data_IF_416697183500
#
_entry.id   IF_416697183500
#
_cell.length_a   1.000
_cell.length_b   1.000
_cell.length_c   1.000
_cell.angle_alpha   90.00
_cell.angle_beta   90.00
_cell.angle_gamma   90.00
#
_symmetry.space_group_name_H-M   'P 1'
#
loop_
_entity.id
_entity.type
_entity.pdbx_description
1 polymer ?
#
# COMPACT_ATOMS: atom_id res chain seq x y z
N UNK A 1 -15.80 -11.66 5.21
CA UNK A 1 -16.02 -12.45 3.52
C UNK A 1 -17.80 -12.11 3.25
N UNK A 2 -18.56 -12.74 4.17
CA UNK A 2 -20.01 -12.62 3.80
C UNK A 2 -20.76 -11.31 3.16
N UNK A 3 -19.81 -10.16 3.78
CA UNK A 3 -20.53 -8.89 3.17
C UNK A 3 -19.66 -8.63 1.87
N UNK A 4 -18.54 -8.84 1.16
CA UNK A 4 -18.49 -8.87 0.16
C UNK A 4 -18.96 -9.86 -0.98
N UNK A 5 -19.43 -11.07 -0.47
CA UNK A 5 -20.31 -12.02 -1.29
C UNK A 5 -21.55 -11.74 -1.41
N UNK A 6 -22.07 -10.91 -0.50
CA UNK A 6 -23.44 -10.57 -0.36
C UNK A 6 -23.46 -8.95 -1.89
N UNK A 7 -22.58 -8.08 -1.85
CA UNK A 7 -22.34 -7.13 -2.56
C UNK A 7 -22.26 -7.61 -4.06
N UNK A 8 -21.03 -8.49 -4.28
CA UNK A 8 -21.21 -9.31 -5.84
C UNK A 8 -22.17 -9.79 -5.92
N UNK A 9 -22.99 -10.52 -5.25
CA UNK A 9 -24.51 -11.22 -5.90
C UNK A 9 -25.30 -9.82 -6.04
N UNK A 10 -25.21 -8.95 -4.91
CA UNK A 10 -26.52 -7.59 -5.70
C UNK A 10 -26.06 -6.98 -6.95
N UNK A 11 -24.98 -6.41 -6.87
CA UNK A 11 -24.49 -5.84 -8.26
C UNK A 11 -24.63 -6.46 -9.36
N UNK A 12 -24.26 -8.14 -9.67
CA UNK A 12 -25.18 -9.43 -10.68
C UNK A 12 -26.78 -9.02 -10.73
N UNK A 13 -27.34 -9.14 -9.67
CA UNK A 13 -28.74 -9.22 -9.81
C UNK A 13 -29.30 -7.72 -10.41
N UNK A 14 -28.93 -6.50 -10.00
CA UNK A 14 -28.86 -5.13 -10.54
C UNK A 14 -28.77 -4.95 -11.76
N UNK A 15 -27.34 -5.41 -12.35
CA UNK A 15 -26.42 -5.63 -13.77
C UNK A 15 -27.63 -6.17 -14.43
N UNK A 16 -28.51 -7.97 -14.02
CA UNK A 16 -28.69 -8.30 -15.11
C UNK A 16 -30.47 -7.65 -15.04
N UNK A 17 -30.91 -7.71 -13.90
CA UNK A 17 -32.44 -6.30 -14.06
C UNK A 17 -32.54 -5.54 -15.08
N UNK A 18 -30.77 -4.53 -15.07
CA UNK A 18 -30.78 -3.45 -15.85
C UNK A 18 -30.68 -3.84 -17.48
N UNK A 19 -30.61 -5.03 -17.69
CA UNK A 19 -29.79 -5.64 -19.40
C UNK A 19 -28.80 -5.56 -19.64
N UNK A 20 -27.82 -5.19 -18.71
CA UNK A 20 -26.17 -4.44 -18.57
C UNK A 20 -25.31 -6.11 -18.18
N UNK A 21 -24.15 -6.55 -19.07
CA UNK A 21 -23.23 -7.15 -18.67
C UNK A 21 -22.27 -6.51 -17.69
N UNK A 22 -21.79 -6.78 -16.79
CA UNK A 22 -20.76 -6.22 -16.18
C UNK A 22 -19.71 -7.31 -15.51
N UNK A 23 -18.78 -7.06 -15.39
CA UNK A 23 -17.32 -7.83 -14.90
C UNK A 23 -16.81 -7.42 -13.28
N UNK A 24 -16.94 -8.46 -12.64
CA UNK A 24 -16.18 -8.09 -11.02
C UNK A 24 -15.03 -8.19 -11.02
N UNK A 25 -14.53 -6.99 -10.47
CA UNK A 25 -13.04 -7.45 -10.48
C UNK A 25 -12.84 -7.35 -8.95
N UNK A 26 -11.76 -8.53 -8.19
CA UNK A 26 -11.19 -8.51 -7.10
C UNK A 26 -10.06 -8.29 -6.97
N UNK A 27 -9.35 -6.54 -6.37
CA UNK A 27 -8.55 -5.92 -5.95
C UNK A 27 -7.83 -6.40 -4.94
N UNK A 28 -6.43 -7.09 -4.92
CA UNK A 28 -6.08 -7.50 -3.42
C UNK A 28 -5.22 -6.74 -3.20
N UNK A 29 -5.28 -6.32 -1.65
CA UNK A 29 -4.27 -5.05 -0.79
C UNK A 29 -3.09 -5.09 -1.38
N UNK A 30 -2.01 -6.43 -1.57
CA UNK A 30 -0.95 -6.67 -1.49
C UNK A 30 -0.02 -6.21 -0.05
N UNK A 31 1.24 -5.50 -0.11
CA UNK A 31 1.84 -5.12 0.97
C UNK A 31 1.44 -4.01 1.01
N UNK A 32 1.06 -3.58 2.07
CA UNK A 32 0.52 -2.31 2.24
C UNK A 32 1.48 -1.12 2.88
N UNK A 33 2.37 -0.60 2.44
CA UNK A 33 3.57 0.22 3.02
C UNK A 33 2.69 1.34 2.92
N UNK A 34 2.89 1.60 4.33
CA UNK A 34 2.18 2.97 5.57
C UNK A 34 3.22 3.53 6.29
N UNK A 35 2.82 4.85 6.43
CA UNK A 35 3.49 5.60 7.46
C UNK A 35 1.93 4.94 8.73
N UNK A 36 3.14 5.08 10.31
CA UNK A 36 1.90 4.90 11.13
C UNK A 36 0.93 6.21 11.52
N UNK A 37 0.58 6.46 12.88
CA UNK A 37 -0.05 7.47 13.24
C UNK A 37 0.72 8.22 13.95
N UNK A 38 0.43 9.79 13.72
CA UNK A 38 0.05 11.17 14.62
C UNK A 38 -0.48 11.10 15.99
N UNK A 39 0.14 11.44 16.93
CA UNK A 39 -0.48 11.90 18.26
C UNK A 39 -1.40 12.89 17.98
N UNK A 40 -1.23 13.76 17.20
CA UNK A 40 -2.16 14.74 16.87
C UNK A 40 -3.68 14.48 15.96
N UNK A 41 -2.92 13.43 15.28
CA UNK A 41 -3.96 12.57 14.06
C UNK A 41 -3.28 13.24 12.45
N UNK A 42 -3.11 14.17 12.81
CA UNK A 42 -2.22 14.86 11.33
C UNK A 42 -0.81 15.81 11.85
N UNK A 43 -0.10 15.78 10.85
CA UNK A 43 0.86 17.13 10.63
C UNK A 43 0.96 17.76 9.50
N UNK A 44 1.56 18.85 9.84
CA UNK A 44 1.93 20.07 8.54
C UNK A 44 3.23 20.07 8.21
N UNK A 45 3.74 19.04 6.86
CA UNK A 45 4.93 19.73 6.49
C UNK A 45 5.39 20.31 5.49
N UNK A 46 6.70 21.36 6.18
CA UNK A 46 6.68 22.73 5.51
C UNK A 46 8.03 21.62 4.61
N UNK A 47 7.49 22.30 3.24
CA UNK A 47 9.05 21.89 1.89
C UNK A 47 10.60 22.58 3.04
N UNK A 48 11.13 21.73 2.45
CA UNK A 48 12.63 22.06 2.97
C UNK A 48 13.31 21.76 4.35
N UNK A 49 11.71 21.46 5.10
CA UNK A 49 11.79 20.63 7.00
C UNK A 49 12.87 19.10 6.43
N UNK A 50 13.47 18.92 7.59
CA UNK A 50 13.98 17.54 7.31
C UNK A 50 12.52 17.02 8.08
N UNK A 51 12.58 15.92 7.67
CA UNK A 51 11.47 14.35 8.34
C UNK A 51 11.83 13.49 7.81
N UNK A 52 11.62 12.49 9.32
CA UNK A 52 12.44 11.17 9.59
C UNK A 52 10.82 9.71 9.23
N UNK A 53 11.32 9.04 8.33
CA UNK A 53 10.91 8.36 8.67
C UNK A 53 11.69 6.99 9.51
N UNK A 54 10.87 6.48 10.57
CA UNK A 54 11.51 5.15 11.29
C UNK A 54 11.03 3.81 11.52
N UNK A 55 11.53 2.80 11.36
CA UNK A 55 11.15 1.57 11.28
C UNK A 55 10.95 0.96 12.97
N UNK A 56 11.20 1.84 13.85
CA UNK A 56 11.35 1.36 14.85
C UNK A 56 10.22 2.34 16.05
N UNK A 57 9.65 3.12 15.28
CA UNK A 57 8.74 4.17 16.11
C UNK A 57 7.71 3.22 16.48
N UNK A 58 7.27 3.65 17.65
CA UNK A 58 5.97 2.90 17.79
C UNK A 58 4.96 3.80 17.19
N UNK A 59 3.85 2.64 16.95
CA UNK A 59 2.69 3.04 15.80
C UNK A 59 1.80 4.39 16.10
N UNK A 60 1.96 5.01 17.27
CA UNK A 60 1.07 6.52 17.61
C UNK A 60 1.88 7.29 18.51
N UNK A 61 3.47 7.03 17.91
CA UNK A 61 3.96 7.99 18.76
C UNK A 61 4.54 9.26 17.31
N UNK A 62 4.23 9.37 16.56
CA UNK A 62 4.62 10.16 15.36
C UNK A 62 4.24 11.82 15.72
N UNK A 63 4.87 12.18 15.43
CA UNK A 63 5.21 14.04 15.21
C UNK A 63 5.21 14.84 14.38
N UNK A 64 5.86 16.19 14.53
CA UNK A 64 6.03 16.90 12.92
C UNK A 64 7.42 16.70 12.30
N UNK A 65 8.52 16.19 13.06
CA UNK A 65 9.76 15.54 12.57
C UNK A 65 10.03 14.25 12.68
N UNK A 66 9.13 13.22 12.92
CA UNK A 66 8.94 11.60 12.72
C UNK A 66 7.52 10.77 12.84
N UNK A 67 7.86 9.73 11.78
CA UNK A 67 6.74 9.00 11.96
C UNK A 67 6.85 7.40 12.03
N UNK A 68 6.37 6.72 12.39
CA UNK A 68 6.74 5.11 11.94
C UNK A 68 6.37 4.62 10.87
N UNK A 69 6.88 4.04 10.29
CA UNK A 69 6.48 2.78 9.00
C UNK A 69 6.66 1.22 9.55
N UNK A 70 4.87 1.32 8.63
CA UNK A 70 4.61 -0.28 8.86
C UNK A 70 5.85 -1.58 8.36
N UNK A 71 6.25 -1.58 7.26
CA UNK A 71 7.21 -1.71 6.10
C UNK A 71 8.30 -1.52 6.71
N UNK A 72 8.71 -2.42 7.83
CA UNK A 72 10.65 -2.27 8.27
C UNK A 72 11.51 -2.52 7.62
N UNK A 73 11.26 -3.38 6.48
CA UNK A 73 12.37 -3.46 5.16
C UNK A 73 12.54 -2.14 4.21
N UNK A 74 12.02 -1.06 4.61
CA UNK A 74 11.79 0.06 3.99
C UNK A 74 13.27 0.74 4.14
N UNK A 75 13.77 1.57 4.83
CA UNK A 75 15.45 1.48 5.03
C UNK A 75 16.33 0.65 4.22
N UNK A 76 16.30 -0.51 3.89
CA UNK A 76 17.52 -1.71 2.53
C UNK A 76 16.44 -1.18 1.52
N UNK A 77 15.33 -0.55 1.26
CA UNK A 77 14.74 -0.26 0.02
C UNK A 77 15.45 0.53 -0.71
N UNK A 78 15.58 1.78 -0.03
CA UNK A 78 15.75 3.08 -0.64
C UNK A 78 17.54 3.38 0.12
N UNK A 79 17.79 4.25 -1.41
CA UNK A 79 19.33 5.18 -0.99
C UNK A 79 19.00 6.56 -1.18
N UNK A 80 19.94 7.65 -0.56
CA UNK A 80 19.92 8.60 -0.75
C UNK A 80 19.57 9.19 -2.32
N UNK A 81 18.66 10.32 -2.56
CA UNK A 81 18.65 10.67 -4.11
C UNK A 81 16.98 10.01 -4.48
N UNK A 82 16.62 9.25 -3.68
CA UNK A 82 14.79 8.68 -3.82
C UNK A 82 14.35 9.48 -3.13
N UNK A 83 12.96 9.39 -4.35
CA UNK A 83 11.75 9.79 -4.39
C UNK A 83 11.10 9.05 -3.42
N UNK A 84 10.04 9.58 -2.20
CA UNK A 84 9.25 8.52 -1.45
C UNK A 84 7.64 9.63 -1.98
N UNK A 85 6.49 8.90 -2.23
CA UNK A 85 5.65 9.51 -2.58
C UNK A 85 4.38 9.04 -1.97
N UNK A 86 3.98 10.04 -0.89
CA UNK A 86 3.10 9.56 0.52
C UNK A 86 1.61 10.79 -0.18
N UNK A 87 0.76 10.02 0.45
CA UNK A 87 -0.81 10.39 -0.09
C UNK A 87 -0.89 10.20 -1.24
N UNK A 88 -0.95 9.00 -2.09
CA UNK A 88 -0.54 9.13 -3.39
C UNK A 88 0.25 9.99 -4.05
N UNK A 89 1.16 10.72 -3.69
CA UNK A 89 2.21 11.76 -4.48
C UNK A 89 1.27 13.03 -4.18
N UNK A 90 0.47 13.69 -3.22
CA UNK A 90 0.12 14.93 -3.00
C UNK A 90 1.55 15.25 -2.23
N UNK A 91 2.40 14.42 -1.31
CA UNK A 91 3.42 14.62 -0.70
C UNK A 91 4.73 13.97 -0.94
N UNK A 92 5.70 14.80 -1.59
CA UNK A 92 7.05 14.30 -1.67
C UNK A 92 8.10 14.18 -1.05
N UNK A 93 8.64 13.50 -0.20
CA UNK A 93 9.87 13.53 0.22
C UNK A 93 11.23 12.99 -0.84
N UNK A 94 12.07 13.85 -0.73
CA UNK A 94 13.51 12.80 -0.81
C UNK A 94 14.52 12.81 0.12
N UNK A 95 14.67 11.46 -0.42
CA UNK A 95 15.52 10.84 0.70
C UNK A 95 17.46 11.53 0.97
N UNK A 96 18.13 11.97 1.86
CA UNK A 96 18.64 12.24 2.30
C UNK A 96 19.93 11.22 2.56
N UNK A 97 19.46 10.72 3.73
CA UNK A 97 20.23 9.96 4.17
C UNK A 97 19.18 8.62 4.75
N UNK A 98 20.63 7.15 4.77
CA UNK A 98 19.68 6.39 6.04
C UNK A 98 20.35 5.96 6.88
N UNK A 99 20.34 6.33 7.97
CA UNK A 99 21.04 4.85 9.23
C UNK A 99 20.01 4.75 9.64
N UNK A 100 20.87 3.28 9.85
CA UNK A 100 19.98 2.00 10.60
C UNK A 100 18.44 1.90 9.96
N UNK A 101 17.92 2.39 10.90
CA UNK A 101 16.23 1.69 10.50
C UNK A 101 15.58 3.23 10.41
N UNK A 102 16.27 4.32 10.09
CA UNK A 102 15.79 5.67 10.16
C UNK A 102 15.80 5.92 8.97
N UNK A 103 15.07 6.57 8.19
CA UNK A 103 15.41 7.38 6.72
C UNK A 103 15.29 9.17 6.88
N UNK A 104 16.20 9.46 6.56
CA UNK A 104 16.03 11.08 6.75
C UNK A 104 15.80 11.74 5.49
N UNK A 105 14.61 12.36 5.65
CA UNK A 105 13.98 12.96 3.88
C UNK A 105 13.92 14.48 4.35
N UNK A 106 14.27 14.91 3.06
CA UNK A 106 14.01 16.41 2.73
C UNK A 106 12.49 16.52 2.18
N UNK A 107 11.47 17.35 2.62
CA UNK A 107 10.39 17.51 2.17
C UNK A 107 10.42 18.51 0.67
N UNK A 108 10.06 17.93 -0.50
CA UNK A 108 10.00 18.89 -1.44
C UNK A 108 8.44 19.76 -1.83
N UNK A 109 8.03 18.49 -1.59
CA UNK A 109 6.33 18.68 -2.03
C UNK A 109 5.60 18.13 -0.58
N UNK A 110 5.61 19.72 0.34
CA UNK A 110 4.84 19.87 1.72
C UNK A 110 3.57 19.78 1.27
N UNK A 111 2.64 19.86 2.82
CA UNK A 111 1.22 19.89 2.93
C UNK A 111 0.64 19.15 4.41
N UNK A 112 -0.58 18.81 4.31
CA UNK A 112 -1.12 17.88 5.31
C UNK A 112 -1.06 16.58 5.06
N UNK A 113 0.00 15.80 6.24
CA UNK A 113 0.13 14.38 6.59
C UNK A 113 -0.67 13.98 7.47
N UNK A 114 -1.92 13.10 7.50
CA UNK A 114 -2.51 12.45 8.54
C UNK A 114 -2.20 10.76 8.21
N UNK A 115 -2.82 10.17 8.95
CA UNK A 115 -2.51 8.88 9.76
C UNK A 115 -2.61 7.70 8.76
N UNK A 116 -1.88 6.85 8.62
CA UNK A 116 -1.92 5.32 7.65
C UNK A 116 -1.81 5.73 6.42
N UNK A 117 -1.34 6.85 5.45
CA UNK A 117 -0.97 7.23 4.25
C UNK A 117 0.23 6.48 3.76
N UNK A 118 -0.34 5.92 2.20
CA UNK A 118 0.74 4.96 1.14
C UNK A 118 1.90 6.05 1.26
N UNK A 119 3.01 4.99 1.30
CA UNK A 119 3.98 5.30 1.13
C UNK A 119 4.48 4.60 -0.41
N UNK A 120 4.65 5.37 -1.65
CA UNK A 120 5.29 4.91 -2.66
C UNK A 120 6.98 5.06 -3.08
N UNK A 121 7.51 4.51 -3.57
CA UNK A 121 9.27 4.66 -3.99
C UNK A 121 8.74 4.94 -5.28
N UNK A 122 9.28 6.18 -5.91
CA UNK A 122 9.15 6.73 -7.56
C UNK A 122 10.04 5.90 -7.93
N UNK A 123 9.12 5.30 -9.38
CA UNK A 123 10.22 4.49 -9.75
C UNK A 123 10.16 3.16 -9.07
N UNK A 124 9.67 2.48 -8.26
CA UNK A 124 9.31 0.94 -7.91
C UNK A 124 10.53 0.68 -7.24
N UNK A 125 10.79 -0.75 -7.25
CA UNK A 125 12.11 -1.28 -6.78
C UNK A 125 11.77 -1.54 -4.91
N UNK A 126 10.37 -1.38 -4.54
CA UNK A 126 10.40 -1.85 -3.23
C UNK A 126 10.09 -3.61 -3.20
N UNK A 127 11.54 -4.25 -1.94
CA UNK A 127 11.73 -6.08 -2.05
C UNK A 127 10.05 -6.24 -1.16
N UNK A 128 9.42 -5.81 -1.30
CA UNK A 128 8.00 -6.09 -0.34
C UNK A 128 7.61 -7.54 -1.19
N UNK A 129 6.77 -8.64 -0.16
CA UNK A 129 5.96 -9.45 -0.98
C UNK A 129 5.09 -9.37 -1.85
N UNK A 130 4.83 -9.45 -3.12
CA UNK A 130 3.77 -9.22 -3.91
C UNK A 130 2.50 -10.12 -3.43
N UNK A 131 2.67 -10.78 -2.73
CA UNK A 131 1.31 -11.77 -2.60
C UNK A 131 1.33 -11.96 -0.95
N UNK A 132 0.70 -10.96 -0.05
CA UNK A 132 1.12 -11.59 1.54
C UNK A 132 -0.02 -12.66 1.71
N UNK A 133 0.52 -13.37 2.82
CA UNK A 133 -0.76 -14.01 3.36
C UNK A 133 -1.86 -13.76 3.64
N UNK A 134 -2.40 -12.52 4.03
CA UNK A 134 -3.76 -11.70 3.82
C UNK A 134 -3.87 -12.18 2.33
N UNK A 135 -2.95 -11.67 0.98
CA UNK A 135 -3.48 -11.98 -0.54
C UNK A 135 -3.99 -13.22 -1.00
N UNK A 136 -3.00 -14.51 -0.47
CA UNK A 136 -3.48 -15.82 -0.20
C UNK A 136 -5.31 -16.06 0.08
N UNK A 137 -5.47 -15.64 0.95
CA UNK A 137 -6.58 -15.40 1.91
C UNK A 137 -7.93 -15.40 1.02
N UNK A 138 -7.59 -13.79 0.94
CA UNK A 138 -8.45 -13.25 -0.07
C UNK A 138 -8.60 -13.87 -1.48
N UNK A 139 -7.35 -14.33 -2.13
CA UNK A 139 -7.72 -15.16 -3.62
C UNK A 139 -8.41 -16.28 -3.34
N UNK A 140 -8.93 -17.08 -2.49
CA UNK A 140 -10.19 -18.07 -2.45
C UNK A 140 -11.45 -17.44 -2.09
N UNK A 141 -11.54 -16.26 -1.55
CA UNK A 141 -12.32 -14.98 -1.59
C UNK A 141 -13.05 -14.77 -3.08
N UNK A 142 -11.89 -14.27 -3.51
CA UNK A 142 -11.77 -13.72 -4.82
C UNK A 142 -12.24 -14.98 -5.74
N UNK A 143 -12.43 -16.64 -5.39
CA UNK A 143 -12.84 -17.84 -6.20
C UNK A 143 -14.78 -18.04 -5.82
N UNK A 144 -14.86 -17.73 -4.42
CA UNK A 144 -16.26 -17.71 -3.70
C UNK A 144 -17.23 -16.80 -4.25
N UNK A 145 -16.78 -15.68 -4.85
CA UNK A 145 -17.40 -14.51 -5.23
C UNK A 145 -17.35 -14.55 -6.68
N UNK A 146 -16.47 -15.89 -7.33
CA UNK A 146 -16.89 -15.69 -8.79
C UNK A 146 -16.38 -14.52 -9.70
N UNK A 147 -15.18 -13.83 -8.87
CA UNK A 147 -14.80 -12.70 -9.64
C UNK A 147 -14.42 -13.07 -11.08
N UNK A 148 -14.44 -12.04 -11.95
CA UNK A 148 -14.35 -12.48 -13.03
C UNK A 148 -12.71 -12.07 -13.64
N UNK A 149 -12.28 -10.90 -12.73
CA UNK A 149 -10.82 -10.18 -12.75
C UNK A 149 -10.13 -10.48 -11.39
N UNK A 150 -8.81 -10.75 -11.67
CA UNK A 150 -8.07 -10.39 -9.83
C UNK A 150 -7.13 -9.95 -10.47
N UNK A 151 -7.12 -8.61 -9.60
CA UNK A 151 -5.72 -7.42 -9.51
C UNK A 151 -4.85 -7.85 -8.69
N UNK A 152 -3.60 -8.24 -8.97
CA UNK A 152 -2.68 -8.33 -8.17
C UNK A 152 -1.77 -7.43 -8.15
N UNK A 153 -1.56 -6.52 -6.50
CA UNK A 153 -0.97 -4.89 -6.65
C UNK A 153 0.66 -5.34 -6.26
N UNK A 154 0.98 -4.96 -6.50
CA UNK A 154 2.48 -4.50 -6.60
C UNK A 154 3.45 -5.91 -6.57
N UNK A 155 2.60 -6.06 -8.27
CA UNK A 155 3.63 -7.29 -8.83
C UNK A 155 5.08 -6.80 -9.39
N UNK A 156 6.48 -7.81 -8.81
CA UNK A 156 7.63 -6.98 -9.16
C UNK A 156 8.18 -7.92 -10.63
N UNK A 157 7.61 -9.29 -10.49
CA UNK A 157 8.09 -10.01 -11.38
C UNK A 157 6.96 -10.83 -12.35
N UNK A 158 6.99 -11.51 -13.61
CA UNK A 158 6.52 -12.42 -14.29
C UNK A 158 6.34 -13.68 -13.26
N UNK A 159 7.31 -13.92 -12.32
CA UNK A 159 7.32 -15.10 -11.01
C UNK A 159 5.81 -15.01 -10.17
N UNK A 160 5.66 -13.50 -9.88
CA UNK A 160 4.75 -13.60 -8.97
C UNK A 160 3.15 -13.52 -9.68
N UNK A 161 3.07 -13.11 -10.75
CA UNK A 161 2.13 -13.51 -11.57
C UNK A 161 1.88 -14.89 -11.88
N UNK A 162 2.64 -15.90 -11.84
CA UNK A 162 2.88 -17.04 -12.33
C UNK A 162 2.23 -17.46 -10.86
N UNK A 163 2.72 -17.50 -9.66
CA UNK A 163 2.36 -17.89 -8.37
C UNK A 163 0.71 -17.47 -8.23
N UNK A 164 0.69 -16.67 -8.38
CA UNK A 164 -1.12 -16.21 -8.17
C UNK A 164 -1.36 -16.94 -9.30
N UNK A 165 -1.24 -17.18 -10.23
CA UNK A 165 -1.78 -18.36 -10.95
C UNK A 165 -2.24 -19.82 -10.71
N UNK A 166 -1.01 -20.20 -10.04
CA UNK A 166 -0.62 -21.12 -9.59
C UNK A 166 -2.19 -21.43 -7.96
N UNK A 167 -1.57 -20.20 -7.41
CA UNK A 167 -2.78 -20.33 -6.17
C UNK A 167 -4.19 -20.54 -6.47
N UNK A 168 -4.65 -19.65 -7.68
CA UNK A 168 -5.89 -19.92 -7.58
C UNK A 168 -6.65 -20.78 -8.40
N UNK A 169 -5.69 -21.90 -9.00
CA UNK A 169 -5.83 -23.20 -9.72
C UNK A 169 -6.19 -23.96 -9.08
N UNK A 170 -5.57 -24.15 -7.37
CA UNK A 170 -5.36 -24.86 -6.40
C UNK A 170 -6.56 -24.48 -5.40
N UNK A 171 -7.64 -23.58 -5.61
CA UNK A 171 -8.98 -22.48 -4.82
C UNK A 171 -9.87 -23.09 -5.43
#
# INVERSE_FOLDING_TARGET
>A
VEDHIRRANYVRECAKAAGREIAIMADLQGPKIRIARFKTGSVFLVKGALFILDANLAQDEGDESTVGIDYKGLPKDVSPGDFLLLDDGRLVLKVDRVQKNKIFCLVEVGGELSNNKGINRKGGGLSAIALTDKDKKDLKTAVKLNADYIAISFPRSAADMKKARSLLKKA
#
